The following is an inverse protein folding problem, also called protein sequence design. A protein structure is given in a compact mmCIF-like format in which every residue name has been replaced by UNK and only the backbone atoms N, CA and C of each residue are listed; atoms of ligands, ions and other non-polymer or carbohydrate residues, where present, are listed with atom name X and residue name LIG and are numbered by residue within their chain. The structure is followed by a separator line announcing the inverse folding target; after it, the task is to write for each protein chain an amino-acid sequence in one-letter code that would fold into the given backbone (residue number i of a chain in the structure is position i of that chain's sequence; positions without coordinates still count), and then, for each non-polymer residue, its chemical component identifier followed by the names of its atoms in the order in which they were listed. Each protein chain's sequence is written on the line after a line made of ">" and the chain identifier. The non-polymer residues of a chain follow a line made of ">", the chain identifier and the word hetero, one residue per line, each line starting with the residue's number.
data_IF_282319732256
#
_entry.id   IF_282319732256
#
_cell.length_a   1.000
_cell.length_b   1.000
_cell.length_c   1.000
_cell.angle_alpha   90.00
_cell.angle_beta   90.00
_cell.angle_gamma   90.00
#
_symmetry.space_group_name_H-M   'P 1'
#
loop_
_entity.id
_entity.type
_entity.pdbx_description
1 polymer ?
#
# COMPACT_ATOMS: atom_id res chain seq x y z
N UNK A 1 14.59 -24.58 5.55
CA UNK A 1 13.22 -25.12 6.79
C UNK A 1 13.99 -23.35 7.09
N UNK A 2 13.14 -22.67 7.45
CA UNK A 2 13.43 -21.45 7.79
C UNK A 2 12.78 -21.80 9.52
N UNK A 3 13.55 -21.53 10.55
CA UNK A 3 12.93 -21.72 11.76
C UNK A 3 11.82 -21.00 12.00
N UNK A 4 10.49 -21.21 12.81
CA UNK A 4 9.72 -20.26 13.30
C UNK A 4 9.99 -18.70 13.91
N UNK A 5 10.81 -19.09 14.56
CA UNK A 5 11.68 -17.91 15.22
C UNK A 5 11.93 -16.99 13.95
N UNK A 6 12.51 -17.06 13.40
CA UNK A 6 12.65 -16.22 12.33
C UNK A 6 11.63 -15.78 11.32
N UNK A 7 10.53 -16.43 10.74
CA UNK A 7 9.27 -15.80 10.20
C UNK A 7 8.81 -15.06 11.20
N UNK A 8 8.54 -15.17 12.36
CA UNK A 8 8.16 -14.33 13.56
C UNK A 8 9.18 -12.67 13.67
N UNK A 9 10.28 -12.73 13.37
CA UNK A 9 11.24 -11.70 13.26
C UNK A 9 10.68 -10.71 12.38
N UNK A 10 10.88 -11.35 11.26
CA UNK A 10 10.30 -10.82 9.76
C UNK A 10 8.80 -10.22 9.69
N UNK A 11 8.31 -11.07 10.59
CA UNK A 11 6.58 -10.47 10.64
C UNK A 11 6.78 -8.85 11.40
N UNK A 12 7.32 -9.60 12.50
CA UNK A 12 7.39 -7.85 13.34
C UNK A 12 8.34 -6.94 12.30
N UNK A 13 9.24 -7.27 11.76
CA UNK A 13 9.61 -6.11 10.50
C UNK A 13 8.71 -5.82 9.48
N UNK A 14 8.04 -6.64 9.05
CA UNK A 14 7.18 -6.46 7.97
C UNK A 14 6.14 -5.58 8.47
N UNK A 15 5.25 -5.72 10.16
CA UNK A 15 4.56 -5.07 10.62
C UNK A 15 4.68 -3.36 10.50
N UNK A 16 6.03 -3.31 11.01
CA UNK A 16 6.80 -1.61 11.03
C UNK A 16 6.98 -1.32 9.72
N UNK A 17 7.12 -2.09 9.14
CA UNK A 17 7.74 -1.10 7.09
C UNK A 17 5.99 -0.97 7.57
N UNK A 18 5.20 -2.14 6.87
CA UNK A 18 3.58 -1.63 6.92
C UNK A 18 2.99 -0.39 7.75
N UNK A 19 3.22 -0.27 8.89
CA UNK A 19 2.71 1.11 9.64
C UNK A 19 3.94 2.00 9.32
N UNK A 20 5.11 1.85 8.88
CA UNK A 20 5.28 3.14 8.19
C UNK A 20 5.01 4.16 7.13
N UNK A 21 4.90 2.71 5.81
CA UNK A 21 4.45 2.95 4.45
C UNK A 21 2.90 3.69 4.84
N UNK A 22 2.36 3.17 5.66
CA UNK A 22 0.93 3.53 5.72
C UNK A 22 0.82 4.73 6.59
N UNK A 23 1.23 4.78 7.45
CA UNK A 23 1.26 6.22 8.25
C UNK A 23 1.94 7.36 7.47
N UNK A 24 3.30 7.19 6.86
CA UNK A 24 3.54 8.18 5.73
C UNK A 24 2.63 8.81 4.95
N UNK A 25 2.31 7.76 4.03
CA UNK A 25 1.14 7.52 2.91
C UNK A 25 0.01 8.04 3.14
N UNK A 26 -1.03 7.87 4.38
CA UNK A 26 -1.88 8.43 4.91
C UNK A 26 -2.21 9.35 4.68
N UNK A 27 -0.71 10.30 5.69
CA UNK A 27 -0.24 11.42 6.04
C UNK A 27 -0.23 12.23 4.45
N UNK A 28 0.51 12.02 3.79
CA UNK A 28 0.14 12.55 2.35
C UNK A 28 -0.90 12.42 2.00
N UNK A 29 -1.96 11.42 1.78
CA UNK A 29 -3.00 11.53 1.53
C UNK A 29 -4.08 12.61 1.75
N UNK A 30 -3.95 12.70 3.01
CA UNK A 30 -5.04 13.64 4.03
C UNK A 30 -4.31 14.75 3.62
N UNK A 31 -3.07 15.39 3.47
CA UNK A 31 -2.56 16.87 2.70
C UNK A 31 -2.93 17.11 1.30
N UNK A 32 -2.98 15.67 0.54
CA UNK A 32 -3.44 15.86 -0.96
C UNK A 32 -4.74 15.46 -1.57
N UNK A 33 -5.64 14.96 -0.46
CA UNK A 33 -7.36 14.75 -0.84
C UNK A 33 -7.76 16.15 -1.45
N UNK A 34 -7.46 16.98 -0.10
CA UNK A 34 -7.91 18.25 -0.33
C UNK A 34 -7.77 19.05 -1.77
N UNK A 35 -6.91 19.38 -2.04
CA UNK A 35 -6.14 19.79 -3.79
C UNK A 35 -6.63 19.10 -4.78
N UNK A 36 -7.77 18.16 -4.24
CA UNK A 36 -8.05 17.50 -5.63
C UNK A 36 -9.26 17.35 -5.57
N UNK A 37 -10.16 18.11 -4.96
CA UNK A 37 -11.55 17.71 -4.50
C UNK A 37 -11.83 18.87 -5.86
N UNK A 38 -12.60 19.01 -6.59
CA UNK A 38 -13.19 19.62 -7.47
C UNK A 38 -14.26 20.87 -7.08
N UNK A 39 -13.84 21.81 -7.09
CA UNK A 39 -13.97 23.19 -6.24
C UNK A 39 -13.00 24.23 -5.69
N UNK A 40 -11.63 23.00 -5.19
CA UNK A 40 -10.46 23.88 -5.06
C UNK A 40 -9.30 23.79 -6.51
N UNK A 41 -9.00 25.10 -7.02
CA UNK A 41 -8.25 25.06 -8.08
C UNK A 41 -7.05 24.91 -7.80
N UNK A 42 -6.42 24.44 -7.55
CA UNK A 42 -4.80 24.27 -6.92
C UNK A 42 -4.73 23.24 -7.85
N UNK A 43 -4.93 22.42 -8.78
CA UNK A 43 -4.12 21.09 -9.01
C UNK A 43 -4.73 21.75 -10.63
N UNK A 44 -3.39 21.76 -11.13
CA UNK A 44 -3.17 22.30 -12.07
C UNK A 44 -3.25 21.40 -13.50
N UNK A 45 -3.11 19.78 -13.06
CA UNK A 45 -3.53 18.69 -13.96
C UNK A 45 -4.87 18.19 -14.84
N UNK A 46 -4.63 17.15 -15.11
CA UNK A 46 -6.45 17.14 -16.27
C UNK A 46 -6.99 16.11 -15.01
N UNK A 47 -8.30 15.98 -15.46
CA UNK A 47 -9.39 15.27 -14.41
C UNK A 47 -8.48 13.39 -14.12
N UNK A 48 -8.12 13.32 -15.45
CA UNK A 48 -7.25 11.52 -15.48
C UNK A 48 -6.12 11.59 -15.03
N UNK A 49 -5.59 12.59 -14.86
CA UNK A 49 -4.47 12.86 -14.11
C UNK A 49 -4.84 12.83 -12.39
N UNK A 50 -5.84 13.16 -11.89
CA UNK A 50 -5.55 13.22 -10.70
C UNK A 50 -6.66 11.92 -10.15
N UNK A 51 -7.43 11.60 -10.78
CA UNK A 51 -7.75 10.31 -10.80
C UNK A 51 -6.41 9.30 -10.54
N UNK A 52 -5.82 9.37 -11.81
CA UNK A 52 -4.28 8.46 -11.36
C UNK A 52 -3.53 8.24 -10.20
N UNK A 53 -3.44 9.54 -9.98
CA UNK A 53 -2.45 10.27 -8.58
C UNK A 53 -3.52 9.64 -7.38
N UNK A 54 -4.58 9.64 -7.19
CA UNK A 54 -5.50 8.63 -6.15
C UNK A 54 -4.95 7.59 -6.23
N UNK A 55 -5.78 6.78 -7.21
CA UNK A 55 -4.74 5.23 -7.46
C UNK A 55 -3.88 4.76 -6.81
N UNK A 56 -2.58 5.74 -7.51
CA UNK A 56 -1.86 5.02 -6.93
C UNK A 56 -1.29 5.15 -5.41
N UNK A 57 -1.67 6.41 -5.13
CA UNK A 57 -1.35 6.67 -3.85
C UNK A 57 -2.55 5.60 -3.34
N UNK A 58 -3.97 5.15 -3.34
CA UNK A 58 -4.52 4.36 -2.44
C UNK A 58 -4.40 3.16 -2.65
N UNK A 59 -3.61 2.29 -3.48
CA UNK A 59 -2.69 1.23 -3.88
C UNK A 59 -1.94 1.24 -2.82
N UNK A 60 -1.05 2.30 -3.13
CA UNK A 60 -0.02 2.19 -1.84
C UNK A 60 -0.25 2.20 -0.74
N UNK A 61 -1.47 2.81 -0.42
CA UNK A 61 -2.01 2.97 1.19
C UNK A 61 -2.36 1.36 1.43
N UNK A 62 -3.45 0.77 0.45
CA UNK A 62 -3.64 -0.64 0.80
C UNK A 62 -2.57 -1.63 0.87
N UNK A 63 -1.38 -1.35 0.06
CA UNK A 63 -0.66 -2.12 0.28
C UNK A 63 0.18 -2.02 1.54
N UNK A 64 0.74 -1.09 2.06
CA UNK A 64 1.31 -0.43 3.94
C UNK A 64 0.02 -1.36 4.66
N UNK A 65 -1.17 -0.87 4.46
CA UNK A 65 -2.18 -1.50 5.16
C UNK A 65 -1.85 -3.24 5.51
N UNK A 66 -2.04 -3.81 4.18
CA UNK A 66 -1.99 -4.96 3.75
C UNK A 66 -0.44 -5.83 4.60
N UNK A 67 0.05 -5.21 4.45
CA UNK A 67 1.74 -5.30 4.83
C UNK A 67 2.13 -5.73 6.54
N UNK A 68 1.51 -4.50 6.81
CA UNK A 68 0.92 -4.24 8.08
C UNK A 68 0.49 -5.21 9.22
N UNK A 69 -0.93 -5.73 8.72
CA UNK A 69 -1.51 -6.93 9.02
C UNK A 69 -1.36 -8.21 8.75
N UNK A 70 -0.71 -7.95 7.54
CA UNK A 70 -0.29 -9.26 7.30
C UNK A 70 1.57 -9.82 8.18
N UNK A 71 2.12 -8.50 8.20
CA UNK A 71 3.37 -8.65 9.27
C UNK A 71 2.83 -9.04 10.51
N UNK A 72 1.58 -8.28 11.16
CA UNK A 72 1.46 -8.80 12.43
C UNK A 72 0.93 -9.90 12.93
N UNK A 73 -0.27 -10.48 11.49
CA UNK A 73 -0.59 -11.84 11.98
C UNK A 73 0.71 -13.07 11.77
N UNK A 74 1.68 -12.63 11.00
CA UNK A 74 3.01 -13.88 10.72
C UNK A 74 3.46 -13.83 11.62
N UNK A 75 3.86 -12.74 12.51
CA UNK A 75 4.48 -12.30 14.12
C UNK A 75 3.77 -13.65 14.77
N UNK A 76 2.34 -13.02 15.24
CA UNK A 76 1.57 -13.74 16.21
C UNK A 76 1.79 -15.36 15.74
N UNK A 77 1.40 -15.92 14.97
CA UNK A 77 1.17 -17.02 14.37
C UNK A 77 2.64 -17.79 13.71
N UNK A 78 3.67 -17.24 13.32
CA UNK A 78 4.75 -17.77 12.65
C UNK A 78 4.61 -17.86 11.22
N UNK A 79 3.31 -18.50 10.52
CA UNK A 79 3.41 -19.03 9.27
C UNK A 79 3.38 -17.73 8.54
N UNK A 80 3.65 -18.19 7.26
CA UNK A 80 3.59 -17.83 5.75
C UNK A 80 2.20 -18.14 5.45
N UNK A 81 2.06 -17.18 4.24
CA UNK A 81 0.74 -17.37 3.63
C UNK A 81 1.40 -16.98 1.68
N UNK A 82 0.91 -17.97 1.07
CA UNK A 82 1.48 -17.70 -0.28
C UNK A 82 0.63 -16.50 -1.05
N UNK A 83 -0.77 -16.47 -0.26
CA UNK A 83 -1.88 -15.57 -1.11
C UNK A 83 -1.49 -14.09 -0.68
N UNK A 84 -0.51 -13.45 -0.16
CA UNK A 84 -0.05 -12.85 0.27
C UNK A 84 0.89 -11.98 -0.58
N UNK A 85 1.56 -12.97 -0.97
CA UNK A 85 2.67 -12.89 -2.20
C UNK A 85 1.25 -12.43 -3.47
N UNK A 86 0.54 -13.55 -3.56
CA UNK A 86 -0.05 -13.31 -5.00
C UNK A 86 -1.24 -12.15 -4.77
N UNK A 87 -1.25 -11.62 -3.57
CA UNK A 87 -2.25 -10.22 -3.24
C UNK A 87 -1.20 -8.87 -4.07
N UNK A 88 0.24 -8.82 -3.59
CA UNK A 88 0.95 -8.08 -3.75
C UNK A 88 1.14 -8.32 -5.43
N UNK A 89 1.81 -9.05 -5.64
CA UNK A 89 2.02 -9.43 -7.31
C UNK A 89 0.44 -8.57 -7.99
N UNK A 90 -0.80 -9.23 -7.88
CA UNK A 90 -1.86 -8.65 -8.51
C UNK A 90 -2.45 -6.97 -8.26
N UNK A 91 -1.79 -6.59 -7.18
CA UNK A 91 -1.55 -4.94 -7.06
C UNK A 91 -0.86 -4.33 -7.64
N UNK A 92 0.32 -4.72 -8.10
CA UNK A 92 1.78 -4.33 -9.00
C UNK A 92 0.88 -4.45 -10.16
N UNK A 93 0.43 -5.50 -10.78
CA UNK A 93 0.47 -6.26 -12.33
C UNK A 93 -0.99 -5.41 -12.44
N UNK A 94 -2.25 -4.76 -11.56
CA UNK A 94 -3.09 -3.61 -11.35
C UNK A 94 -2.58 -2.41 -11.66
N UNK A 95 -1.26 -2.20 -11.04
CA UNK A 95 -1.44 -0.31 -11.12
C UNK A 95 -0.18 -0.21 -12.40
N UNK A 96 0.55 -1.80 -12.75
CA UNK A 96 0.77 -1.36 -14.41
C UNK A 96 0.03 -1.42 -15.39
N UNK A 97 -0.60 -1.99 -15.50
CA UNK A 97 -1.78 -2.00 -16.62
C UNK A 97 -2.58 -0.60 -16.39
N UNK A 98 -2.97 -0.30 -15.12
CA UNK A 98 -3.86 0.94 -15.15
C UNK A 98 -2.60 2.00 -15.68
N UNK A 99 -1.22 2.06 -15.40
CA UNK A 99 -0.71 3.31 -15.74
C UNK A 99 -0.07 2.93 -17.58
N UNK A 100 -0.55 2.07 -17.62
CA UNK A 100 -0.33 2.00 -19.87
C UNK A 100 -1.72 2.61 -20.38
N UNK A 101 -2.85 2.56 -19.91
CA UNK A 101 -3.98 2.88 -20.77
C UNK A 101 -4.23 4.09 -20.23
N UNK A 102 -3.86 4.72 -19.58
CA UNK A 102 -4.36 6.58 -19.13
C UNK A 102 -2.85 7.13 -20.11
#
# INVERSE_FOLDING_TARGET
>A
MQSKRWSRRYGVILSLCGLFISGVMGFVLLLTLPKLHPGRSDFRGSASQAVMVLAIMGAVETFGITAMCYGFWQAVTGRRSKWVIYFAIGLVSLLFLLALFI
#
